data_IF_411728638739
#
_entry.id   IF_411728638739
#
_cell.length_a   1.000
_cell.length_b   1.000
_cell.length_c   1.000
_cell.angle_alpha   90.00
_cell.angle_beta   90.00
_cell.angle_gamma   90.00
#
_symmetry.space_group_name_H-M   'P 1'
#
loop_
_entity.id
_entity.type
_entity.pdbx_description
1 polymer ?
#
# COMPACT_ATOMS: atom_id res chain seq x y z
N UNK A 1 -16.37 -1.02 -9.98
CA UNK A 1 -14.90 -0.24 -9.55
C UNK A 1 -13.75 -0.33 -9.80
N UNK A 2 -12.54 0.11 -9.73
CA UNK A 2 -11.54 -0.35 -10.12
C UNK A 2 -10.28 -0.33 -9.15
N UNK A 3 -9.45 -1.40 -9.14
CA UNK A 3 -8.82 -1.94 -7.99
C UNK A 3 -7.07 -2.00 -9.01
N UNK A 4 -6.07 -1.26 -8.32
CA UNK A 4 -4.61 -1.72 -8.13
C UNK A 4 -3.88 -2.17 -7.41
N UNK A 5 -2.79 -2.96 -7.81
CA UNK A 5 -2.20 -3.82 -6.79
C UNK A 5 -0.65 -3.45 -6.72
N UNK A 6 -0.26 -3.11 -5.73
CA UNK A 6 1.02 -2.40 -5.75
C UNK A 6 1.69 -3.38 -4.93
N UNK A 7 2.66 -4.83 -5.80
CA UNK A 7 3.00 -6.17 -5.20
C UNK A 7 4.79 -5.47 -5.78
N UNK A 8 5.59 -6.69 -4.52
CA UNK A 8 7.45 -6.82 -4.73
C UNK A 8 7.69 -7.19 -3.55
N UNK A 9 8.87 -6.96 -3.08
CA UNK A 9 9.82 -7.70 -2.03
C UNK A 9 10.22 -6.74 -0.89
N UNK A 10 9.95 -6.81 0.41
CA UNK A 10 10.02 -6.01 1.54
C UNK A 10 11.08 -4.93 1.29
N UNK A 11 10.64 -3.72 1.67
CA UNK A 11 12.00 -2.73 1.83
C UNK A 11 11.72 -2.15 0.03
N UNK A 12 11.33 -2.31 -0.82
CA UNK A 12 11.30 -1.83 -2.19
C UNK A 12 10.77 -0.52 -2.63
N UNK A 13 10.20 0.10 -1.70
CA UNK A 13 9.45 1.22 -1.69
C UNK A 13 7.86 1.31 -2.24
N UNK A 14 7.39 -0.22 -2.38
CA UNK A 14 5.77 -0.05 -1.99
C UNK A 14 4.92 0.57 -1.65
N UNK A 15 5.25 1.25 -0.46
CA UNK A 15 4.55 1.99 0.37
C UNK A 15 4.72 3.49 0.24
N UNK A 16 5.56 3.78 -0.59
CA UNK A 16 5.85 5.54 -1.22
C UNK A 16 5.12 5.62 -2.43
N UNK A 17 4.94 4.10 -3.29
CA UNK A 17 4.60 4.30 -4.35
C UNK A 17 2.62 4.37 -4.23
N UNK A 18 2.61 3.59 -3.22
CA UNK A 18 0.96 3.33 -3.02
C UNK A 18 0.57 4.57 -2.54
N UNK A 19 0.90 5.19 -1.70
CA UNK A 19 0.82 6.80 -0.85
C UNK A 19 0.77 7.67 -2.08
N UNK A 20 1.66 8.15 -3.17
CA UNK A 20 1.48 8.81 -4.27
C UNK A 20 1.00 8.33 -5.51
N UNK A 21 0.26 6.93 -5.98
CA UNK A 21 -0.47 6.52 -6.58
C UNK A 21 -2.33 7.10 -5.89
N UNK A 22 -2.30 6.68 -4.53
CA UNK A 22 -3.65 6.88 -3.95
C UNK A 22 -3.73 8.83 -3.79
N UNK A 23 -2.76 9.48 -3.42
CA UNK A 23 -3.07 11.01 -3.73
C UNK A 23 -3.28 11.51 -5.57
N UNK A 24 -2.62 10.25 -6.53
CA UNK A 24 -2.84 10.96 -7.69
C UNK A 24 -4.40 10.35 -8.71
N UNK A 25 -4.76 9.45 -7.69
CA UNK A 25 -6.57 9.04 -8.33
C UNK A 25 -7.09 9.01 -7.60
N UNK A 26 -6.86 10.18 -6.45
CA UNK A 26 -7.99 10.29 -5.53
C UNK A 26 -8.69 9.06 -4.45
N UNK A 27 -7.93 8.25 -4.34
CA UNK A 27 -8.09 6.95 -3.83
C UNK A 27 -7.85 6.22 -2.77
N UNK A 28 -7.89 5.73 -2.16
CA UNK A 28 -6.78 5.24 -0.50
C UNK A 28 -6.26 3.85 -0.50
N UNK A 29 -5.25 3.79 -0.01
CA UNK A 29 -4.03 2.43 0.18
C UNK A 29 -5.10 1.47 1.72
N UNK A 30 -5.22 0.29 1.49
CA UNK A 30 -5.43 -0.53 1.90
C UNK A 30 -3.91 -1.61 2.30
N UNK A 31 -3.69 -1.61 3.58
CA UNK A 31 -2.40 -2.21 3.27
C UNK A 31 -2.92 -4.00 3.20
N UNK A 32 -2.11 -4.42 2.20
CA UNK A 32 -1.87 -6.28 2.69
C UNK A 32 -0.92 -6.87 3.14
N UNK A 33 -0.12 -6.37 3.88
CA UNK A 33 0.95 -6.90 4.32
C UNK A 33 0.03 -7.75 5.76
N UNK A 34 0.24 -8.49 6.05
CA UNK A 34 -0.16 -9.54 7.12
C UNK A 34 0.22 -9.20 8.43
N UNK A 35 1.21 -8.69 8.55
CA UNK A 35 2.08 -8.10 9.68
C UNK A 35 1.59 -6.87 10.35
N UNK A 36 1.32 -5.78 9.49
CA UNK A 36 1.19 -4.79 10.00
C UNK A 36 -0.32 -4.40 10.19
N UNK A 37 -1.16 -5.51 10.64
CA UNK A 37 -2.65 -5.68 11.65
C UNK A 37 -2.25 -5.90 13.29
N UNK A 38 -0.74 -5.81 13.52
CA UNK A 38 -0.49 -6.26 14.74
C UNK A 38 -0.34 -4.85 15.39
N UNK A 39 -0.97 -3.89 16.49
CA UNK A 39 -0.43 -2.89 17.00
C UNK A 39 0.98 -3.34 17.63
N UNK A 40 1.81 -2.45 17.88
CA UNK A 40 2.97 -2.29 19.08
C UNK A 40 4.41 -2.96 17.92
N UNK A 41 3.79 -3.73 17.04
CA UNK A 41 4.76 -4.34 16.23
C UNK A 41 5.57 -3.53 15.47
#
# INVERSE_FOLDING_TARGET
MKLVCVVGPTGCGKTWLGVELAKMLGGEVVSCDSMQIYRGM
#
